data_IF_916779140219
#
_entry.id   IF_916779140219
#
_cell.length_a   1.000
_cell.length_b   1.000
_cell.length_c   1.000
_cell.angle_alpha   90.00
_cell.angle_beta   90.00
_cell.angle_gamma   90.00
#
_symmetry.space_group_name_H-M   'P 1'
#
loop_
_entity.id
_entity.type
_entity.pdbx_description
1 polymer ?
#
# COMPACT_ATOMS: atom_id res chain seq x y z
N UNK A 1 0.84 -5.11 -1.20
CA UNK A 1 0.66 -3.72 -0.55
C UNK A 1 -0.24 -3.83 0.67
N UNK A 2 0.15 -3.94 2.15
CA UNK A 2 -0.24 -3.97 3.40
C UNK A 2 -1.11 -5.21 3.52
N UNK A 3 -1.48 -5.92 4.22
CA UNK A 3 -2.16 -6.76 4.49
C UNK A 3 -3.02 -7.14 5.91
N UNK A 4 -4.43 -6.42 5.89
CA UNK A 4 -5.59 -5.88 6.65
C UNK A 4 -6.02 -7.27 6.94
N UNK A 5 -7.05 -6.78 8.06
CA UNK A 5 -7.98 -7.91 8.59
C UNK A 5 -8.05 -8.67 7.24
N UNK A 6 -8.93 -9.51 7.21
CA UNK A 6 -9.31 -10.76 5.89
C UNK A 6 -8.86 -10.37 4.67
N UNK A 7 -7.68 -9.77 4.97
CA UNK A 7 -6.95 -9.76 3.40
C UNK A 7 -6.25 -10.94 2.85
N UNK A 8 -5.72 -12.07 3.86
CA UNK A 8 -4.91 -13.00 3.51
C UNK A 8 -5.79 -14.02 3.31
N UNK A 9 -7.05 -14.31 3.19
CA UNK A 9 -8.09 -15.17 2.69
C UNK A 9 -8.37 -14.94 1.67
N UNK A 10 -8.53 -13.81 1.51
CA UNK A 10 -9.01 -13.17 0.01
C UNK A 10 -7.90 -13.46 -0.89
N UNK A 11 -6.35 -12.92 -0.87
CA UNK A 11 -5.69 -13.47 -1.66
C UNK A 11 -4.58 -14.56 -2.17
N UNK A 12 -5.48 -15.63 -0.86
CA UNK A 12 -5.29 -16.78 -1.15
C UNK A 12 -6.30 -17.23 -2.47
N UNK A 13 -7.80 -16.74 -2.44
CA UNK A 13 -8.35 -17.08 -3.79
C UNK A 13 -7.73 -16.59 -4.89
N UNK A 14 -6.39 -15.54 -5.35
CA UNK A 14 -5.86 -15.38 -6.16
C UNK A 14 -4.40 -16.15 -6.92
N UNK A 15 -3.92 -16.03 -5.59
CA UNK A 15 -2.52 -16.65 -5.52
C UNK A 15 -1.79 -17.69 -4.25
N UNK A 16 -1.33 -18.83 -4.41
CA UNK A 16 -0.79 -19.32 -3.23
C UNK A 16 0.01 -18.62 -2.50
N UNK A 17 0.18 -17.91 -1.33
CA UNK A 17 0.58 -17.95 -0.27
C UNK A 17 2.21 -18.07 -0.35
N UNK A 18 2.81 -19.09 -0.77
CA UNK A 18 3.93 -19.47 -1.21
C UNK A 18 4.50 -19.09 -1.85
N UNK A 19 4.31 -18.09 -2.79
CA UNK A 19 4.34 -17.66 -4.16
C UNK A 19 5.12 -16.14 -3.67
N UNK A 20 4.48 -15.33 -2.95
CA UNK A 20 4.73 -14.26 -2.54
C UNK A 20 6.37 -13.87 -2.17
N UNK A 21 6.71 -13.04 -2.95
CA UNK A 21 8.31 -12.65 -2.54
C UNK A 21 8.67 -11.80 -1.43
N UNK A 22 8.03 -10.93 -1.40
CA UNK A 22 7.33 -9.80 -0.29
C UNK A 22 6.03 -9.62 -0.06
N UNK A 23 5.97 -8.40 1.12
CA UNK A 23 5.03 -8.03 1.65
C UNK A 23 5.48 -6.43 2.20
N UNK A 24 4.52 -5.38 1.76
CA UNK A 24 5.33 -4.02 2.19
C UNK A 24 4.08 -3.20 2.77
N UNK A 25 4.47 -2.89 3.91
CA UNK A 25 3.20 -2.48 5.07
C UNK A 25 3.35 -0.93 4.95
N UNK A 26 2.71 -0.02 4.41
CA UNK A 26 2.77 1.35 4.20
C UNK A 26 2.74 2.20 6.37
N UNK A 27 2.35 1.34 6.84
CA UNK A 27 2.48 1.64 7.95
C UNK A 27 1.85 0.68 9.25
N UNK A 28 2.11 0.98 10.34
CA UNK A 28 1.94 -0.12 11.34
C UNK A 28 0.23 -0.39 12.32
N UNK A 29 -0.69 0.19 12.04
CA UNK A 29 -2.49 0.33 11.98
C UNK A 29 -2.70 -1.23 12.01
N UNK A 30 -3.72 -1.92 13.18
CA UNK A 30 -3.93 -3.26 12.95
C UNK A 30 -4.60 -3.26 11.45
N UNK A 31 -5.59 -2.69 11.04
CA UNK A 31 -6.28 -2.51 9.81
C UNK A 31 -5.28 -2.60 8.49
N UNK A 32 -4.13 -2.24 8.79
CA UNK A 32 -3.39 -2.54 7.60
C UNK A 32 -2.40 -3.70 7.64
N UNK A 33 -1.77 -4.83 8.99
CA UNK A 33 -1.20 -5.56 8.68
C UNK A 33 -1.73 -6.76 9.65
N UNK A 34 -2.81 -6.70 10.30
CA UNK A 34 -3.43 -7.49 10.87
C UNK A 34 -3.34 -8.67 10.38
N UNK A 35 -3.61 -9.39 9.46
CA UNK A 35 -3.32 -10.97 8.54
C UNK A 35 -2.10 -11.04 8.17
N UNK A 36 -0.98 -10.65 9.12
CA UNK A 36 0.54 -10.86 9.03
C UNK A 36 0.61 -11.87 9.74
N UNK A 37 -0.25 -12.14 10.68
CA UNK A 37 -0.07 -13.22 11.60
C UNK A 37 -0.87 -14.89 10.62
N UNK A 38 -1.97 -14.69 10.45
CA UNK A 38 -1.90 -15.69 9.09
C UNK A 38 -1.35 -15.39 8.30
N UNK A 39 -0.53 -15.11 8.01
CA UNK A 39 0.44 -15.34 6.81
C UNK A 39 1.98 -15.87 7.78
N UNK A 40 2.18 -15.66 9.07
CA UNK A 40 2.84 -16.10 9.75
C UNK A 40 2.76 -17.51 10.12
N UNK A 41 1.20 -17.79 10.81
CA UNK A 41 0.80 -19.22 10.89
C UNK A 41 0.92 -20.18 9.79
N UNK A 42 0.41 -19.76 8.34
CA UNK A 42 0.85 -20.01 7.33
C UNK A 42 2.24 -20.57 6.70
N UNK A 43 3.64 -19.54 7.05
CA UNK A 43 5.26 -20.26 6.89
C UNK A 43 5.76 -20.85 8.21
N UNK A 44 5.09 -20.95 9.53
CA UNK A 44 6.08 -21.60 9.91
C UNK A 44 5.45 -23.22 10.13
N UNK A 45 3.73 -23.07 10.36
CA UNK A 45 3.13 -24.53 10.35
C UNK A 45 2.90 -25.00 9.21
N UNK A 46 1.91 -24.09 8.46
CA UNK A 46 1.13 -24.82 7.05
C UNK A 46 2.04 -24.94 6.02
N UNK A 47 1.71 -24.52 5.02
CA UNK A 47 2.22 -25.16 3.27
C UNK A 47 3.66 -24.52 3.06
N UNK A 48 3.19 -23.65 4.12
CA UNK A 48 4.78 -22.56 3.36
C UNK A 48 5.73 -22.79 4.26
N UNK A 49 5.74 -23.61 5.44
CA UNK A 49 6.80 -24.07 6.09
C UNK A 49 8.58 -24.18 5.73
N UNK A 50 8.10 -24.75 4.31
CA UNK A 50 9.26 -25.30 3.74
C UNK A 50 9.83 -24.05 2.74
N UNK A 51 9.43 -22.77 2.59
CA UNK A 51 9.35 -21.63 2.07
C UNK A 51 10.51 -20.59 2.29
N UNK A 52 11.92 -20.26 2.04
CA UNK A 52 12.77 -19.43 2.30
C UNK A 52 11.97 -18.00 3.13
N UNK A 53 12.56 -17.56 3.72
CA UNK A 53 12.30 -15.96 4.85
C UNK A 53 11.94 -15.12 4.14
N UNK A 54 10.53 -14.76 3.59
CA UNK A 54 10.55 -13.74 3.00
C UNK A 54 10.44 -12.36 3.38
N UNK A 55 10.53 -11.32 2.70
CA UNK A 55 10.68 -10.16 2.64
C UNK A 55 9.41 -9.31 3.53
N UNK A 56 9.19 -8.77 4.86
CA UNK A 56 8.44 -8.05 5.28
C UNK A 56 9.36 -6.60 4.87
N UNK A 57 8.90 -5.43 4.75
CA UNK A 57 9.08 -4.03 4.62
C UNK A 57 8.05 -3.50 5.44
N UNK A 58 8.26 -2.58 6.11
CA UNK A 58 7.52 -1.45 6.69
C UNK A 58 8.34 -0.81 7.71
N UNK A 59 7.58 0.35 8.34
CA UNK A 59 8.28 1.14 9.27
C UNK A 59 9.30 0.27 10.50
N UNK A 60 10.02 1.62 11.03
CA UNK A 60 10.90 0.30 11.82
C UNK A 60 10.56 0.00 13.22
N UNK A 61 9.19 0.20 13.37
CA UNK A 61 8.18 -0.40 14.62
C UNK A 61 7.89 -1.61 13.61
N UNK A 62 7.63 -2.16 12.42
CA UNK A 62 7.19 -3.33 11.98
C UNK A 62 7.42 -4.86 12.67
N UNK A 63 8.54 -4.99 13.12
CA UNK A 63 9.44 -6.39 14.24
C UNK A 63 8.69 -6.61 15.37
N UNK A 64 8.38 -5.33 16.02
CA UNK A 64 7.96 -4.75 17.51
C UNK A 64 6.35 -5.00 17.14
N UNK A 65 5.82 -4.64 16.12
CA UNK A 65 4.29 -4.17 16.55
C UNK A 65 3.72 -5.69 15.99
N UNK A 66 4.34 -6.60 15.03
CA UNK A 66 4.02 -7.72 14.47
C UNK A 66 4.41 -8.86 15.99
N UNK A 67 4.88 -8.82 17.13
CA UNK A 67 5.68 -9.31 18.21
C UNK A 67 3.52 -8.65 18.80
N UNK A 68 3.66 -7.60 18.80
CA UNK A 68 2.05 -7.73 20.19
C UNK A 68 1.06 -7.64 19.29
N UNK A 69 0.95 -8.26 18.29
CA UNK A 69 0.05 -8.36 17.69
C UNK A 69 -0.32 -9.91 17.53
N UNK A 70 0.77 -10.90 17.45
CA UNK A 70 1.15 -11.83 17.82
C UNK A 70 0.65 -12.19 19.26
N UNK A 71 0.70 -11.50 20.43
CA UNK A 71 1.13 -11.51 21.97
C UNK A 71 2.50 -12.23 22.35
N UNK A 72 3.19 -12.02 21.54
CA UNK A 72 4.86 -12.72 21.86
C UNK A 72 5.58 -12.00 22.56
N UNK A 73 6.68 -11.94 23.32
CA UNK A 73 7.95 -11.20 23.49
C UNK A 73 8.98 -10.80 22.34
N UNK A 74 10.29 -10.42 23.22
CA UNK A 74 10.92 -9.72 22.16
C UNK A 74 11.87 -10.80 21.62
N UNK A 75 12.11 -12.45 22.14
CA UNK A 75 12.73 -13.58 22.10
C UNK A 75 12.08 -14.02 20.57
N UNK A 76 10.87 -13.94 19.97
CA UNK A 76 10.33 -14.26 18.85
C UNK A 76 10.82 -13.12 17.96
N UNK A 77 11.24 -13.59 16.91
CA UNK A 77 12.51 -13.22 16.19
C UNK A 77 11.75 -12.97 14.53
N UNK A 78 11.02 -14.34 14.24
CA UNK A 78 10.16 -14.60 13.19
C UNK A 78 11.63 -15.08 11.77
N UNK A 79 12.72 -15.11 12.04
CA UNK A 79 13.79 -15.37 11.15
C UNK A 79 13.67 -16.93 10.32
N UNK A 80 13.04 -17.22 10.19
CA UNK A 80 12.46 -18.64 9.68
C UNK A 80 11.51 -18.30 8.95
N UNK A 81 10.36 -17.21 8.79
CA UNK A 81 9.58 -17.37 7.73
C UNK A 81 9.92 -15.69 7.15
N UNK A 82 10.30 -14.47 7.97
CA UNK A 82 11.01 -13.52 7.48
C UNK A 82 12.28 -12.40 7.66
N UNK A 83 12.11 -11.96 6.77
CA UNK A 83 13.29 -10.72 6.75
C UNK A 83 12.94 -9.09 6.98
N UNK A 84 12.90 -8.87 7.61
CA UNK A 84 12.33 -7.69 8.35
C UNK A 84 13.02 -6.45 7.33
N UNK A 85 12.75 -5.39 6.84
CA UNK A 85 13.28 -4.29 5.74
C UNK A 85 12.51 -3.16 6.41
N UNK A 86 13.92 -2.37 7.15
CA UNK A 86 13.29 -1.36 7.06
C UNK A 86 13.01 -0.12 5.82
N UNK A 87 11.74 0.41 5.93
CA UNK A 87 11.58 1.79 5.11
C UNK A 87 11.81 3.13 5.70
N UNK A 88 12.71 3.78 4.51
CA UNK A 88 13.46 5.15 4.88
C UNK A 88 12.84 6.05 3.88
N UNK A 89 12.01 7.26 4.17
CA UNK A 89 12.27 8.44 3.33
C UNK A 89 12.82 8.30 2.20
N UNK A 90 12.28 8.82 0.82
CA UNK A 90 13.47 9.24 -0.41
C UNK A 90 14.28 7.37 -0.37
N UNK A 91 14.02 6.46 0.09
CA UNK A 91 15.21 5.27 -0.31
C UNK A 91 14.70 4.32 -1.22
N UNK A 92 15.32 3.98 -2.39
CA UNK A 92 15.22 3.55 -3.14
C UNK A 92 15.51 2.50 -3.17
N UNK A 93 14.83 0.84 -3.26
CA UNK A 93 15.61 -0.41 -3.49
C UNK A 93 14.57 -1.56 -4.26
N UNK A 94 15.32 -2.73 -5.01
CA UNK A 94 14.99 -3.22 -6.37
C UNK A 94 14.66 -4.52 -5.79
N UNK A 95 13.24 -5.15 -6.26
CA UNK A 95 12.33 -6.70 -5.62
C UNK A 95 12.32 -7.44 -7.16
N UNK A 96 13.09 -8.18 -7.33
CA UNK A 96 13.13 -8.68 -8.60
C UNK A 96 13.18 -7.50 -10.13
N UNK A 97 11.80 -7.19 -11.09
CA UNK A 97 11.98 -6.59 -11.63
C UNK A 97 11.71 -5.13 -11.66
N UNK A 98 11.20 -5.23 -10.45
CA UNK A 98 10.54 -3.89 -10.11
C UNK A 98 11.51 -2.55 -9.18
N UNK A 99 11.17 -1.91 -9.49
CA UNK A 99 12.34 -0.39 -8.45
C UNK A 99 10.88 0.19 -7.47
N UNK A 100 11.17 0.49 -6.48
CA UNK A 100 10.51 0.77 -5.37
C UNK A 100 10.94 1.94 -4.76
N UNK A 101 10.18 3.05 -4.28
CA UNK A 101 10.66 3.87 -3.49
C UNK A 101 9.48 4.30 -2.33
N UNK A 102 10.08 4.93 -0.91
CA UNK A 102 8.98 5.41 0.22
C UNK A 102 9.14 7.06 0.12
N UNK A 103 7.93 7.74 0.28
CA UNK A 103 7.68 8.63 0.31
C UNK A 103 7.33 8.73 2.18
N UNK A 104 7.82 9.64 2.58
CA UNK A 104 7.03 10.16 3.96
C UNK A 104 5.11 10.26 3.75
N UNK A 105 4.86 9.93 5.23
CA UNK A 105 3.70 10.20 4.73
C UNK A 105 3.16 10.71 5.86
N UNK A 106 2.30 12.17 6.15
CA UNK A 106 1.53 12.53 7.34
C UNK A 106 0.65 11.62 7.61
N UNK A 107 0.77 11.25 8.58
CA UNK A 107 -0.11 10.28 9.77
C UNK A 107 0.38 10.39 10.94
N UNK A 108 -0.61 9.96 12.20
CA UNK A 108 -0.35 9.73 13.57
C UNK A 108 0.91 8.87 14.20
N UNK A 109 1.67 7.59 12.89
CA UNK A 109 2.46 6.87 13.52
C UNK A 109 3.31 7.09 11.85
N UNK A 110 4.52 6.35 12.32
CA UNK A 110 5.58 6.16 10.85
C UNK A 110 4.79 5.83 9.84
N UNK A 111 4.45 6.70 8.40
CA UNK A 111 3.43 6.19 7.38
C UNK A 111 4.57 6.40 6.06
N UNK A 112 4.05 5.52 5.11
CA UNK A 112 4.90 6.36 4.02
C UNK A 112 3.95 5.94 2.92
N UNK A 113 3.86 6.18 1.77
CA UNK A 113 3.08 6.43 0.68
C UNK A 113 4.67 5.35 -0.40
N UNK A 114 4.13 4.24 -0.94
CA UNK A 114 4.77 3.50 -1.67
C UNK A 114 5.06 3.64 -3.54
N UNK A 115 6.30 3.84 -3.80
CA UNK A 115 6.13 4.22 -5.81
C UNK A 115 6.82 2.76 -6.13
N UNK A 116 6.24 2.12 -7.01
CA UNK A 116 6.91 0.96 -7.66
C UNK A 116 6.55 1.29 -9.06
N UNK A 117 7.90 0.95 -9.50
CA UNK A 117 7.93 1.02 -11.22
C UNK A 117 8.67 -0.77 -11.76
N UNK A 118 7.69 -1.14 -12.67
CA UNK A 118 8.03 -2.16 -13.47
C UNK A 118 7.77 -2.10 -14.93
N UNK A 119 8.46 -3.05 -15.53
CA UNK A 119 8.16 -3.19 -16.72
C UNK A 119 6.31 -3.22 -17.25
N UNK A 120 6.32 -2.62 -18.53
CA UNK A 120 4.95 -2.12 -19.26
C UNK A 120 4.53 -3.08 -20.23
N UNK A 121 3.73 -4.05 -20.24
CA UNK A 121 3.41 -5.41 -20.74
C UNK A 121 4.19 -6.90 -20.70
N UNK A 122 3.02 -7.49 -20.61
CA UNK A 122 3.46 -8.75 -20.67
C UNK A 122 3.54 -9.64 -21.89
N UNK A 123 3.67 -8.69 -23.13
CA UNK A 123 4.20 -9.35 -24.13
C UNK A 123 5.27 -9.90 -24.47
N UNK A 124 5.35 -11.17 -24.99
CA UNK A 124 6.85 -12.00 -24.91
C UNK A 124 6.94 -11.33 -26.35
N UNK A 125 8.48 -10.45 -26.31
CA UNK A 125 8.62 -9.72 -28.07
C UNK A 125 8.72 -8.25 -27.49
N UNK A 126 8.07 -7.83 -26.51
CA UNK A 126 8.47 -5.84 -26.02
C UNK A 126 9.79 -5.61 -26.15
N UNK A 127 10.61 -5.81 -26.65
CA UNK A 127 11.70 -5.03 -26.38
C UNK A 127 11.91 -3.71 -26.16
N UNK A 128 10.99 -2.89 -26.10
CA UNK A 128 10.88 -1.20 -25.72
C UNK A 128 11.50 -0.72 -24.72
N UNK A 129 11.53 -1.66 -23.51
CA UNK A 129 11.94 -1.05 -22.23
C UNK A 129 11.15 -0.14 -21.54
N UNK A 130 9.68 -0.26 -22.12
CA UNK A 130 9.16 0.41 -21.11
C UNK A 130 8.58 0.26 -19.71
N UNK A 131 8.04 1.27 -19.09
CA UNK A 131 7.92 0.93 -17.51
C UNK A 131 6.46 1.45 -17.16
N UNK A 132 6.16 0.76 -16.62
CA UNK A 132 4.62 1.42 -15.92
C UNK A 132 5.33 2.06 -14.38
N UNK A 133 4.64 2.64 -14.05
CA UNK A 133 4.37 3.44 -12.59
C UNK A 133 3.27 3.26 -11.93
N UNK A 134 3.37 3.18 -10.44
CA UNK A 134 2.30 2.80 -9.04
C UNK A 134 2.60 3.78 -7.75
N UNK A 135 1.52 4.50 -7.40
CA UNK A 135 1.82 4.79 -6.35
C UNK A 135 0.57 4.36 -5.43
N UNK A 136 0.69 4.28 -4.18
CA UNK A 136 0.12 3.88 -3.34
C UNK A 136 0.56 4.80 -1.90
N UNK A 137 -0.96 5.73 -1.64
CA UNK A 137 -0.42 6.40 -0.67
C UNK A 137 -0.47 6.09 0.83
N UNK A 138 -1.04 4.77 0.91
CA UNK A 138 -1.04 4.42 2.24
C UNK A 138 -1.96 5.31 3.07
N UNK A 139 -1.93 5.42 4.56
CA UNK A 139 -2.69 6.33 5.03
C UNK A 139 -2.08 7.96 5.52
N UNK A 140 -2.56 8.69 5.35
CA UNK A 140 -1.62 10.17 4.71
C UNK A 140 -3.15 11.20 4.83
N UNK A 141 -2.71 12.52 5.56
CA UNK A 141 -3.11 13.59 4.77
C UNK A 141 -2.41 14.18 3.94
N UNK A 142 -3.07 15.26 3.09
CA UNK A 142 -2.07 15.62 1.59
C UNK A 142 -0.79 16.24 2.40
N UNK A 143 0.39 16.46 1.89
CA UNK A 143 1.36 16.33 2.18
C UNK A 143 2.50 16.75 0.80
N UNK A 144 3.41 17.37 0.93
CA UNK A 144 3.91 17.72 -0.29
C UNK A 144 5.20 16.42 -0.15
N UNK A 145 6.10 15.72 0.29
CA UNK A 145 6.27 14.51 0.05
C UNK A 145 5.14 13.33 -0.61
N UNK A 146 4.20 13.09 -0.23
CA UNK A 146 3.22 12.40 -0.84
C UNK A 146 2.99 12.83 -2.36
N UNK A 147 3.09 14.35 -2.49
CA UNK A 147 2.87 14.90 -3.84
C UNK A 147 3.72 14.23 -4.76
N UNK A 148 5.25 14.36 -3.80
CA UNK A 148 6.80 14.41 -5.00
C UNK A 148 6.36 12.92 -5.33
N UNK A 149 6.20 11.96 -4.28
CA UNK A 149 6.29 10.61 -4.15
C UNK A 149 5.49 10.11 -5.66
N UNK A 150 4.14 10.59 -5.56
CA UNK A 150 2.97 10.53 -6.44
C UNK A 150 3.15 11.17 -7.81
N UNK A 151 4.40 11.82 -8.13
CA UNK A 151 4.54 12.40 -9.24
C UNK A 151 4.42 11.78 -10.56
N UNK A 152 3.46 12.41 -11.38
CA UNK A 152 3.84 11.71 -13.00
C UNK A 152 3.65 9.94 -13.11
N UNK A 153 3.05 9.09 -11.94
CA UNK A 153 2.33 7.85 -12.22
C UNK A 153 1.65 8.07 -13.14
N UNK A 154 1.05 6.79 -13.54
CA UNK A 154 0.50 6.19 -14.34
C UNK A 154 -0.88 5.57 -13.44
N UNK A 155 -0.66 5.15 -12.08
CA UNK A 155 -2.11 5.30 -11.55
C UNK A 155 -1.59 5.85 -10.22
N UNK A 156 -2.24 5.98 -9.58
CA UNK A 156 -2.32 6.44 -7.96
C UNK A 156 -3.37 5.41 -7.50
N UNK A 157 -3.39 5.10 -6.45
CA UNK A 157 -3.81 4.71 -5.27
C UNK A 157 -4.40 5.40 -4.09
N UNK A 158 -4.99 5.71 -4.00
CA UNK A 158 -5.22 7.14 -3.21
C UNK A 158 -6.02 6.47 -1.87
N UNK A 159 -5.70 6.78 -0.97
CA UNK A 159 -6.78 6.40 0.47
C UNK A 159 -7.51 7.80 0.65
N UNK A 160 -8.72 7.35 0.97
CA UNK A 160 -9.94 8.92 1.21
C UNK A 160 -10.80 8.57 2.50
N UNK A 161 -10.19 8.82 3.30
CA UNK A 161 -10.95 8.11 4.78
C UNK A 161 -11.35 8.84 5.48
N UNK A 162 -11.67 10.09 5.40
CA UNK A 162 -12.17 11.35 5.99
C UNK A 162 -13.10 11.82 4.48
N UNK A 163 -14.47 12.52 5.55
CA UNK A 163 -15.40 12.94 4.74
C UNK A 163 -15.01 14.92 4.43
N UNK A 164 -15.41 15.95 3.88
CA UNK A 164 -15.02 16.81 4.08
C UNK A 164 -15.64 17.63 5.29
N UNK A 165 -16.56 17.01 6.35
CA UNK A 165 -16.74 17.38 7.55
C UNK A 165 -15.42 17.34 8.55
N UNK A 166 -14.89 15.92 8.54
CA UNK A 166 -13.74 16.01 9.31
C UNK A 166 -12.55 17.35 9.09
N UNK A 167 -12.47 18.06 10.37
CA UNK A 167 -11.36 18.59 10.62
C UNK A 167 -9.81 18.48 11.40
N UNK A 168 -9.86 17.46 11.71
CA UNK A 168 -8.61 16.67 12.06
C UNK A 168 -7.54 17.01 11.20
N UNK A 169 -6.44 17.03 10.88
CA UNK A 169 -5.62 17.58 9.88
C UNK A 169 -4.26 15.99 10.74
N UNK A 170 -3.65 15.56 9.41
CA UNK A 170 -2.41 14.70 9.58
C UNK A 170 -2.73 13.51 9.97
N UNK A 171 -3.58 13.22 9.85
CA UNK A 171 -4.44 11.67 9.42
C UNK A 171 -4.92 11.07 8.06
N UNK A 172 -5.78 11.77 7.79
CA UNK A 172 -6.55 11.40 6.25
C UNK A 172 -6.86 12.10 5.73
N UNK A 173 -7.17 12.00 4.66
CA UNK A 173 -7.38 12.66 3.16
C UNK A 173 -9.25 12.84 3.01
N UNK A 174 -9.86 13.64 2.78
CA UNK A 174 -11.31 13.65 2.06
C UNK A 174 -10.53 13.50 0.27
N UNK A 175 -12.03 13.85 0.20
CA UNK A 175 -12.36 13.21 -1.53
C UNK A 175 -11.45 14.32 -2.59
N UNK A 176 -11.49 15.66 -2.10
CA UNK A 176 -11.01 16.92 -2.33
C UNK A 176 -9.95 16.70 -2.07
N UNK A 177 -9.04 16.77 -0.95
CA UNK A 177 -7.81 16.19 -0.60
C UNK A 177 -6.66 15.59 -1.43
N UNK A 178 -7.92 14.18 -1.49
CA UNK A 178 -7.28 13.34 -3.04
C UNK A 178 -6.97 13.59 -4.15
N UNK A 179 -8.08 14.40 -5.12
CA UNK A 179 -8.41 14.81 -6.28
C UNK A 179 -7.20 15.68 -6.31
N UNK A 180 -7.13 16.62 -5.80
CA UNK A 180 -5.79 17.69 -4.93
C UNK A 180 -4.54 16.87 -5.15
N UNK A 181 -4.29 16.29 -4.34
CA UNK A 181 -3.24 15.20 -4.42
C UNK A 181 -2.66 14.70 -5.89
N UNK A 182 -3.72 14.16 -6.58
CA UNK A 182 -3.87 14.08 -7.70
C UNK A 182 -3.16 14.89 -9.23
N UNK A 183 -4.43 16.32 -8.89
CA UNK A 183 -3.97 17.08 -9.81
C UNK A 183 -2.84 17.52 -9.79
N UNK A 184 -1.99 17.88 -8.15
CA UNK A 184 -0.59 18.66 -8.05
C UNK A 184 0.27 17.90 -8.57
N UNK A 185 0.33 16.45 -8.56
CA UNK A 185 1.41 15.13 -8.98
C UNK A 185 0.89 14.64 -10.36
N UNK A 186 0.44 15.67 -11.07
CA UNK A 186 0.20 15.44 -12.31
C UNK A 186 -0.08 13.74 -13.15
N UNK A 187 -0.98 12.93 -12.43
CA UNK A 187 -0.98 11.39 -12.13
C UNK A 187 -2.16 11.00 -13.27
N UNK A 188 -1.73 9.87 -14.09
CA UNK A 188 -2.54 9.60 -15.20
C UNK A 188 -3.83 9.15 -14.99
N UNK A 189 -3.72 8.33 -13.73
CA UNK A 189 -5.15 7.52 -13.32
C UNK A 189 -5.56 7.56 -11.60
N UNK A 190 -6.75 7.73 -11.33
CA UNK A 190 -6.95 8.02 -9.87
C UNK A 190 -7.67 6.52 -9.44
N UNK A 191 -7.86 6.04 -8.53
CA UNK A 191 -8.53 5.33 -7.68
C UNK A 191 -8.34 5.55 -6.59
N UNK A 192 -9.83 5.50 -5.71
CA UNK A 192 -9.74 5.89 -3.97
C UNK A 192 -9.79 4.09 -3.64
N UNK A 193 -9.48 4.54 -2.34
CA UNK A 193 -9.31 3.31 -1.47
C UNK A 193 -9.44 3.87 -0.17
N UNK A 194 -9.85 3.23 0.93
CA UNK A 194 -9.72 2.89 2.32
C UNK A 194 -11.12 4.21 2.99
N UNK A 195 -11.83 3.96 2.10
CA UNK A 195 -12.83 5.12 2.00
C UNK A 195 -13.94 4.06 3.30
N UNK A 196 -14.44 5.00 4.31
CA UNK A 196 -15.01 4.51 5.82
C UNK A 196 -16.23 3.25 5.32
N UNK A 197 -16.54 2.51 5.73
CA UNK A 197 -17.87 1.59 5.10
C UNK A 197 -19.35 2.82 5.92
N UNK A 198 -19.56 3.73 6.29
CA UNK A 198 -20.12 4.62 6.99
C UNK A 198 -20.14 5.42 6.07
N UNK A 199 -19.18 5.89 5.49
CA UNK A 199 -18.94 7.07 4.01
C UNK A 199 -19.87 7.01 3.12
N UNK A 200 -20.00 7.96 1.84
CA UNK A 200 -20.81 7.96 1.08
C UNK A 200 -19.36 7.96 -0.04
N UNK A 201 -19.33 6.31 -0.69
CA UNK A 201 -18.13 6.66 -1.50
C UNK A 201 -18.40 7.06 -2.55
N UNK A 202 -19.33 7.34 -3.39
CA UNK A 202 -19.82 8.12 -5.02
C UNK A 202 -19.86 9.99 -4.06
N UNK A 203 -20.31 9.99 -3.14
CA UNK A 203 -19.95 11.50 -2.75
C UNK A 203 -18.38 12.36 -2.84
N UNK A 204 -17.44 11.24 -2.21
CA UNK A 204 -16.24 10.97 -1.99
C UNK A 204 -15.64 11.38 -3.24
N UNK A 205 -15.88 10.25 -4.06
CA UNK A 205 -15.80 10.25 -5.30
C UNK A 205 -15.25 10.95 -6.20
N UNK A 206 -16.79 11.81 -6.10
CA UNK A 206 -17.39 13.16 -7.17
C UNK A 206 -16.59 14.54 -6.51
N UNK A 207 -16.12 14.42 -5.36
CA UNK A 207 -15.22 15.75 -4.58
C UNK A 207 -13.76 15.45 -5.50
N UNK A 208 -13.49 14.10 -5.19
CA UNK A 208 -12.09 14.19 -5.58
C UNK A 208 -12.30 14.37 -7.83
N UNK A 209 -13.16 14.09 -8.29
CA UNK A 209 -12.88 14.47 -9.57
C UNK A 209 -13.17 15.74 -9.64
N UNK A 210 -14.03 16.64 -8.96
CA UNK A 210 -14.10 17.90 -9.08
C UNK A 210 -12.72 18.56 -8.56
N UNK A 211 -11.77 17.65 -7.71
CA UNK A 211 -10.46 18.51 -7.72
C UNK A 211 -9.57 18.47 -8.41
N UNK A 212 -9.48 16.57 -8.85
CA UNK A 212 -8.71 16.53 -10.39
C UNK A 212 -8.51 16.96 -11.12
N UNK A 213 -9.99 17.18 -11.90
CA UNK A 213 -10.25 17.98 -13.20
C UNK A 213 -10.76 16.34 -13.95
N UNK A 214 -10.32 14.58 -13.42
CA UNK A 214 -10.51 13.95 -14.12
C UNK A 214 -11.58 13.16 -13.72
N UNK A 215 -11.62 11.69 -14.96
CA UNK A 215 -12.65 10.14 -13.84
C UNK A 215 -11.28 9.95 -12.69
N UNK A 216 -12.33 9.45 -12.22
CA UNK A 216 -11.88 8.90 -10.15
C UNK A 216 -12.41 7.59 -10.33
N UNK A 217 -12.02 6.64 -10.17
CA UNK A 217 -12.79 5.22 -9.26
C UNK A 217 -12.42 4.37 -8.62
N UNK A 218 -13.26 3.84 -7.82
CA UNK A 218 -13.80 3.30 -6.61
C UNK A 218 -12.79 1.81 -6.88
N UNK A 219 -11.81 1.80 -5.61
CA UNK A 219 -11.71 0.02 -5.54
C UNK A 219 -12.60 -0.77 -4.73
N UNK A 220 -12.57 -1.68 -5.75
CA UNK A 220 -13.41 -2.78 -5.05
C UNK A 220 -12.37 -4.17 -4.81
N UNK A 221 -13.06 -5.17 -4.01
CA UNK A 221 -12.59 -6.43 -3.40
C UNK A 221 -12.51 -7.39 -4.64
N UNK A 222 -11.14 -7.74 -5.25
CA UNK A 222 -10.64 -8.45 -6.25
C UNK A 222 -10.69 -7.79 -7.58
N UNK A 223 -11.10 -6.33 -7.88
CA UNK A 223 -10.12 -5.48 -8.46
C UNK A 223 -8.73 -5.74 -9.06
N UNK A 224 -9.20 -6.02 -10.30
CA UNK A 224 -7.70 -6.24 -11.61
C UNK A 224 -7.48 -4.90 -12.32
N UNK A 225 -6.10 -4.39 -12.81
CA UNK A 225 -6.34 -3.04 -13.08
C UNK A 225 -4.98 -2.91 -14.02
N UNK A 226 -5.52 -2.93 -15.57
CA UNK A 226 -3.93 -2.42 -16.50
C UNK A 226 -3.80 -1.21 -16.45
N UNK A 227 -2.50 -0.75 -16.60
CA UNK A 227 -2.11 0.33 -16.81
C UNK A 227 -0.76 0.84 -17.66
#
# INVERSE_FOLDING_TARGET
LDMGPGSFGELWRYIEPSNLDAVIFSHCHADHMGDVISLHVYRRWGPGAYCDPMVLAGPVCLPGRVRQIDGVGEEENYSTEFIFKELRDTQTWTLGPFTLSAARAWHSVPAFGIRISGPSGFSEGDASGSRSTFFYTGDTDLCDSIVEGARGVDLLLSEAGFTEEDTVEGIHMDGTRAGTLAARAEVGRVILTHIQPWNNPEATRFQAEQAFGGRVELATTGMSVDF
#
